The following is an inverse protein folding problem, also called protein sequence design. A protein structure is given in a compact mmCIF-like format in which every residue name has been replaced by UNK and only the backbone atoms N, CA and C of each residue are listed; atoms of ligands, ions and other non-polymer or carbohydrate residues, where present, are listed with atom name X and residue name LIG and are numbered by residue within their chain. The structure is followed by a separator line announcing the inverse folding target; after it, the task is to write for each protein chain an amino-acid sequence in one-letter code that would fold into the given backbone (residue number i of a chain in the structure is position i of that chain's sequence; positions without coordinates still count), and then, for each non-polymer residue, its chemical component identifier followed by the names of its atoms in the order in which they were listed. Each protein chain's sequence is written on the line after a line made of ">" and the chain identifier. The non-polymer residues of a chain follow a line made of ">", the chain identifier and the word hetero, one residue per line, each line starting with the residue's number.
data_IF_363426179272
#
_entry.id   IF_363426179272
#
_cell.length_a   1.000
_cell.length_b   1.000
_cell.length_c   1.000
_cell.angle_alpha   90.00
_cell.angle_beta   90.00
_cell.angle_gamma   90.00
#
_symmetry.space_group_name_H-M   'P 1'
#
loop_
_entity.id
_entity.type
_entity.pdbx_description
1 polymer ?
#
# COMPACT_ATOMS: atom_id res chain seq x y z
N UNK A 1 5.05 49.13 -13.52
CA UNK A 1 6.32 48.48 -13.77
C UNK A 1 6.55 47.65 -12.87
N UNK A 2 6.79 47.83 -11.92
CA UNK A 2 7.13 46.75 -10.54
C UNK A 2 5.82 45.32 -10.35
N UNK A 3 4.74 45.95 -10.65
CA UNK A 3 3.35 45.19 -10.39
C UNK A 3 3.84 43.87 -11.11
N UNK A 4 3.80 44.16 -13.03
CA UNK A 4 3.62 42.99 -13.99
C UNK A 4 5.34 42.19 -13.47
N UNK A 5 6.25 42.43 -12.28
CA UNK A 5 7.23 41.90 -12.69
C UNK A 5 6.90 40.69 -11.07
N UNK A 6 6.39 41.00 -10.04
CA UNK A 6 5.63 40.64 -8.83
C UNK A 6 4.82 39.69 -9.81
N UNK A 7 3.96 39.97 -10.49
CA UNK A 7 2.73 38.95 -10.93
C UNK A 7 3.80 37.82 -11.67
N UNK A 8 4.93 38.05 -12.44
CA UNK A 8 5.45 36.90 -12.78
C UNK A 8 6.53 36.13 -12.18
N UNK A 9 6.97 36.51 -11.22
CA UNK A 9 7.57 35.64 -9.94
C UNK A 9 6.61 34.96 -9.48
N UNK A 10 5.21 35.20 -9.14
CA UNK A 10 4.43 34.58 -8.73
C UNK A 10 3.99 33.23 -9.48
N UNK A 11 3.80 33.81 -10.97
CA UNK A 11 3.43 32.81 -11.32
C UNK A 11 4.57 31.31 -11.47
N UNK A 12 5.68 32.05 -11.51
CA UNK A 12 6.85 30.86 -11.80
C UNK A 12 6.84 29.88 -10.47
N UNK A 13 6.68 30.97 -9.55
CA UNK A 13 6.80 29.97 -7.86
C UNK A 13 5.81 28.86 -7.85
N UNK A 14 4.37 29.63 -8.58
CA UNK A 14 3.18 28.48 -8.51
C UNK A 14 3.34 27.10 -9.48
N UNK A 15 3.97 27.06 -10.30
CA UNK A 15 4.35 26.60 -11.28
C UNK A 15 5.57 25.49 -10.58
N UNK A 16 6.41 25.92 -9.83
CA UNK A 16 7.89 25.39 -9.42
C UNK A 16 6.66 24.53 -8.32
N UNK A 17 5.85 25.03 -7.58
CA UNK A 17 5.51 24.39 -6.34
C UNK A 17 5.02 22.99 -6.64
N UNK A 18 4.07 22.93 -7.65
CA UNK A 18 3.38 21.85 -8.39
C UNK A 18 4.21 20.88 -9.12
N UNK A 19 5.25 21.28 -9.58
CA UNK A 19 6.65 20.32 -10.02
C UNK A 19 6.90 19.57 -8.97
N UNK A 20 7.08 20.38 -7.51
CA UNK A 20 8.44 19.75 -6.73
C UNK A 20 7.70 19.38 -6.06
N UNK A 21 5.85 19.25 -5.80
CA UNK A 21 5.17 18.49 -5.32
C UNK A 21 5.30 17.28 -6.04
N UNK A 22 5.19 17.47 -7.08
CA UNK A 22 4.96 16.06 -8.38
C UNK A 22 6.33 15.07 -8.23
N UNK A 23 7.28 15.87 -8.05
CA UNK A 23 8.74 15.27 -8.09
C UNK A 23 8.68 14.66 -6.51
N UNK A 24 8.35 15.27 -5.51
CA UNK A 24 8.65 14.73 -3.81
C UNK A 24 7.58 13.45 -4.29
N UNK A 25 6.16 13.95 -4.58
CA UNK A 25 5.41 12.21 -4.71
C UNK A 25 6.02 11.41 -5.06
N UNK A 26 7.15 10.91 -5.80
CA UNK A 26 7.70 10.13 -6.58
C UNK A 26 8.81 9.41 -5.68
N UNK A 27 9.28 10.19 -4.49
CA UNK A 27 9.99 9.25 -3.87
C UNK A 27 9.52 8.81 -2.49
N UNK A 28 8.41 8.79 -2.24
CA UNK A 28 7.82 8.11 -1.08
C UNK A 28 7.82 6.12 -1.16
N UNK A 29 8.50 5.88 -0.90
CA UNK A 29 8.38 4.56 -0.91
C UNK A 29 8.03 3.91 0.85
N UNK A 30 6.25 2.70 0.73
CA UNK A 30 6.59 2.03 1.71
C UNK A 30 7.65 2.06 2.55
N UNK A 31 7.43 2.02 3.86
CA UNK A 31 8.22 1.68 4.65
C UNK A 31 8.08 -0.15 4.79
N UNK A 32 9.31 -0.97 4.28
CA UNK A 32 9.01 -2.15 4.85
C UNK A 32 9.22 -2.80 6.36
N UNK A 33 8.41 -3.32 6.94
CA UNK A 33 8.45 -3.97 8.00
C UNK A 33 7.81 -5.34 8.42
N UNK A 34 8.37 -6.09 9.11
CA UNK A 34 8.28 -7.17 9.76
C UNK A 34 6.63 -7.74 10.59
N UNK A 35 5.87 -8.51 9.94
CA UNK A 35 4.75 -9.00 10.75
C UNK A 35 4.58 -8.16 12.52
N UNK A 36 5.67 -9.28 12.88
CA UNK A 36 5.37 -8.38 14.34
C UNK A 36 4.93 -6.93 14.76
N UNK A 37 6.05 -6.27 13.91
CA UNK A 37 5.72 -4.91 14.45
C UNK A 37 4.77 -3.83 13.41
N UNK A 38 3.85 -4.89 13.04
CA UNK A 38 3.01 -3.88 12.52
C UNK A 38 2.26 -3.18 13.32
N UNK A 39 1.47 -2.02 13.28
CA UNK A 39 0.54 -1.40 14.10
C UNK A 39 -0.44 -0.78 12.90
N UNK A 40 -1.51 -0.29 13.49
CA UNK A 40 -2.61 0.10 12.88
C UNK A 40 -2.60 1.77 12.78
N UNK A 41 -1.47 2.01 13.08
CA UNK A 41 -0.99 3.66 13.33
C UNK A 41 -0.53 3.70 11.81
N UNK A 42 0.60 3.11 11.49
CA UNK A 42 0.74 2.97 9.85
C UNK A 42 -0.04 3.01 8.90
N UNK A 43 0.41 4.31 7.89
CA UNK A 43 -0.42 4.40 6.94
C UNK A 43 -0.51 3.06 5.56
N UNK A 44 0.77 2.75 5.24
CA UNK A 44 1.29 1.84 3.84
C UNK A 44 2.33 1.44 4.67
N UNK A 45 1.81 -0.01 4.33
CA UNK A 45 3.12 -0.81 5.07
C UNK A 45 3.46 -2.06 3.44
N UNK A 46 4.88 -1.89 3.67
CA UNK A 46 5.59 -3.11 2.55
C UNK A 46 5.81 -4.50 3.42
N UNK A 47 5.64 -5.72 3.05
CA UNK A 47 5.73 -7.13 3.66
C UNK A 47 6.16 -7.55 2.52
N UNK A 48 7.39 -8.61 3.30
CA UNK A 48 7.60 -9.69 2.12
C UNK A 48 7.26 -10.92 2.73
N UNK A 49 6.50 -11.86 2.26
CA UNK A 49 6.33 -12.95 2.89
C UNK A 49 5.34 -14.19 1.96
N UNK A 50 5.10 -15.36 2.38
CA UNK A 50 4.57 -16.65 1.80
C UNK A 50 3.25 -16.37 1.89
N UNK A 51 2.71 -16.86 0.89
CA UNK A 51 1.19 -17.08 0.89
C UNK A 51 0.96 -18.78 1.38
N UNK A 52 0.13 -18.25 2.16
CA UNK A 52 0.15 -19.54 3.67
C UNK A 52 -1.40 -20.38 2.52
N UNK A 53 -2.29 -19.36 2.66
CA UNK A 53 -3.87 -19.97 2.27
C UNK A 53 -4.46 -18.75 1.38
N UNK A 54 -5.66 -19.90 0.49
CA UNK A 54 -5.85 -18.52 -0.24
C UNK A 54 -7.47 -19.00 -0.02
N UNK A 55 -8.65 -18.14 0.08
CA UNK A 55 -10.03 -18.25 0.10
C UNK A 55 -10.82 -17.07 -0.46
N UNK A 56 -11.46 -17.20 -1.18
CA UNK A 56 -12.67 -15.85 -1.73
C UNK A 56 -14.13 -16.45 -1.37
N UNK A 57 -14.64 -14.86 -0.95
CA UNK A 57 -15.75 -15.18 -0.55
C UNK A 57 -17.02 -14.83 -1.77
N UNK A 58 -18.56 -15.71 -1.63
CA UNK A 58 -18.98 -15.46 -2.34
C UNK A 58 -19.72 -13.52 -2.96
N UNK A 59 -19.06 -13.09 -1.80
CA UNK A 59 -19.15 -11.98 -2.56
C UNK A 59 -17.62 -10.85 -3.14
N UNK A 60 -16.94 -12.09 -3.93
CA UNK A 60 -15.85 -11.85 -4.59
C UNK A 60 -14.44 -11.22 -3.51
N UNK A 61 -14.71 -11.16 -2.45
CA UNK A 61 -13.40 -10.39 -2.01
C UNK A 61 -12.49 -11.93 -1.67
N UNK A 62 -11.32 -11.29 -1.46
CA UNK A 62 -10.34 -12.65 -1.50
C UNK A 62 -9.39 -12.27 -0.06
N UNK A 63 -9.67 -13.59 0.89
CA UNK A 63 -8.93 -13.80 1.87
C UNK A 63 -7.43 -14.28 1.82
N UNK A 64 -6.15 -13.69 2.00
CA UNK A 64 -5.44 -14.70 2.52
C UNK A 64 -4.44 -14.62 3.64
N UNK A 65 -4.03 -16.10 3.77
CA UNK A 65 -2.67 -15.72 4.91
C UNK A 65 -1.53 -15.40 4.28
N UNK A 66 -0.56 -14.73 5.03
CA UNK A 66 0.88 -14.59 4.63
C UNK A 66 1.64 -14.47 5.59
N UNK A 67 2.42 -15.36 5.79
CA UNK A 67 3.61 -15.90 6.75
C UNK A 67 5.28 -15.10 6.44
N UNK A 68 5.44 -14.54 7.45
CA UNK A 68 7.25 -13.78 6.85
C UNK A 68 7.65 -14.43 7.98
N UNK A 69 8.84 -13.83 8.47
CA UNK A 69 9.79 -15.03 9.50
C UNK A 69 9.59 -14.66 11.19
N UNK A 70 8.37 -13.77 10.77
CA UNK A 70 7.91 -12.83 12.32
C UNK A 70 6.41 -13.17 12.66
N UNK A 71 5.57 -13.66 11.88
CA UNK A 71 4.39 -14.00 12.25
C UNK A 71 3.59 -14.08 11.47
N UNK A 72 2.07 -14.10 11.47
CA UNK A 72 1.03 -14.80 10.13
C UNK A 72 0.38 -13.47 10.18
N UNK A 73 -0.32 -13.02 9.09
CA UNK A 73 -1.35 -12.22 9.23
C UNK A 73 -2.60 -12.23 8.02
N UNK A 74 -3.51 -11.91 8.13
CA UNK A 74 -4.83 -11.90 7.50
C UNK A 74 -4.59 -10.73 6.56
N UNK A 75 -4.41 -11.29 5.25
CA UNK A 75 -4.42 -10.07 4.18
C UNK A 75 -5.42 -10.05 3.29
N UNK A 76 -6.25 -8.75 2.92
CA UNK A 76 -7.65 -8.83 2.34
C UNK A 76 -7.14 -8.19 1.29
N UNK A 77 -8.27 -8.54 -0.03
CA UNK A 77 -8.17 -8.06 -1.37
C UNK A 77 -9.75 -7.86 -1.70
N UNK A 78 -10.13 -6.78 -1.48
CA UNK A 78 -11.82 -6.55 -1.65
C UNK A 78 -11.78 -6.71 -3.50
N UNK A 79 -13.22 -6.57 -4.22
CA UNK A 79 -13.16 -7.25 -5.50
C UNK A 79 -13.20 -6.38 -6.29
N UNK A 80 -12.40 -6.50 -7.20
CA UNK A 80 -11.88 -4.96 -8.00
C UNK A 80 -10.82 -4.39 -7.44
N UNK A 81 -10.21 -4.36 -6.50
CA UNK A 81 -9.11 -3.53 -6.20
C UNK A 81 -7.80 -3.94 -6.93
N UNK A 82 -7.82 -5.06 -7.19
CA UNK A 82 -6.72 -5.54 -8.20
C UNK A 82 -6.41 -6.45 -9.03
N UNK A 83 -5.93 -6.40 -10.04
CA UNK A 83 -5.89 -6.81 -11.44
C UNK A 83 -5.15 -8.29 -11.51
N UNK A 84 -5.59 -9.26 -12.14
CA UNK A 84 -4.67 -10.57 -12.49
C UNK A 84 -4.34 -11.54 -10.75
N UNK A 85 -5.38 -11.39 -10.37
CA UNK A 85 -5.17 -12.27 -8.81
C UNK A 85 -5.27 -13.85 -9.23
N UNK A 86 -5.76 -14.15 -10.35
CA UNK A 86 -5.94 -15.54 -10.89
C UNK A 86 -4.22 -16.16 -10.88
N UNK A 87 -3.22 -15.16 -11.21
CA UNK A 87 -1.76 -15.99 -11.21
C UNK A 87 -1.61 -16.31 -9.61
N UNK A 88 -2.15 -16.26 -8.61
CA UNK A 88 -1.69 -15.76 -6.98
C UNK A 88 -1.90 -17.54 -6.72
N UNK A 89 -1.06 -17.93 -6.02
CA UNK A 89 -1.17 -19.34 -5.59
C UNK A 89 -0.34 -19.55 -3.81
N UNK A 90 -0.93 -20.40 -3.09
CA UNK A 90 -0.60 -20.91 -1.94
C UNK A 90 0.84 -21.27 -1.65
N UNK A 91 1.92 -21.16 -1.38
CA UNK A 91 3.20 -21.68 -1.38
C UNK A 91 4.06 -20.78 -2.58
N UNK A 92 3.62 -19.62 -3.03
CA UNK A 92 4.77 -18.53 -3.80
C UNK A 92 4.74 -17.28 -2.26
N UNK A 93 6.12 -16.67 -2.61
CA UNK A 93 6.83 -15.63 -1.78
C UNK A 93 6.29 -14.52 -2.89
N UNK A 94 5.72 -13.53 -1.85
CA UNK A 94 5.09 -12.19 -2.30
C UNK A 94 5.48 -11.01 -1.66
N UNK A 95 5.31 -10.05 -2.42
CA UNK A 95 5.47 -8.37 -2.14
C UNK A 95 4.38 -7.68 -1.76
N UNK A 96 3.89 -7.77 -0.99
CA UNK A 96 2.52 -7.08 -0.68
C UNK A 96 2.36 -5.24 0.18
N UNK A 97 1.75 -4.20 -0.32
CA UNK A 97 1.96 -3.15 -0.42
C UNK A 97 0.23 -3.07 0.64
N UNK A 98 -0.08 -3.06 1.06
CA UNK A 98 -1.38 -2.30 1.93
C UNK A 98 -1.29 -1.66 3.39
N UNK A 99 -2.62 -1.11 3.46
CA UNK A 99 -2.93 -0.55 4.43
C UNK A 99 -3.31 -1.56 6.44
N UNK A 100 -2.68 -1.48 7.42
CA UNK A 100 -2.97 -2.03 8.13
C UNK A 100 -4.53 -1.60 8.76
N UNK A 101 -4.73 -2.54 9.32
CA UNK A 101 -5.98 -2.16 10.33
C UNK A 101 -6.67 -2.98 11.63
N UNK A 102 -7.06 -2.65 12.46
CA UNK A 102 -8.14 -4.06 12.96
C UNK A 102 -8.96 -4.02 12.50
N UNK A 103 -9.37 -5.45 13.26
CA UNK A 103 -11.16 -5.89 12.50
C UNK A 103 -11.08 -6.97 13.89
N UNK A 104 -12.17 -6.87 14.49
CA UNK A 104 -12.44 -7.82 15.65
C UNK A 104 -11.82 -7.83 16.62
N UNK A 105 -10.49 -6.49 17.03
CA UNK A 105 -9.63 -7.42 17.71
C UNK A 105 -8.41 -8.10 17.29
N UNK A 106 -8.54 -8.50 15.82
CA UNK A 106 -7.09 -8.85 15.09
C UNK A 106 -6.92 -8.39 14.12
N UNK A 107 -5.47 -7.92 13.73
CA UNK A 107 -4.63 -7.11 12.93
C UNK A 107 -4.65 -7.90 11.78
N UNK A 108 -5.52 -7.09 10.85
CA UNK A 108 -5.12 -7.71 9.30
C UNK A 108 -4.79 -6.27 8.77
N UNK A 109 -4.47 -6.95 7.32
CA UNK A 109 -3.92 -5.96 6.28
C UNK A 109 -4.63 -5.76 4.43
N UNK A 110 -5.28 -4.45 4.18
CA UNK A 110 -5.63 -4.39 2.96
C UNK A 110 -4.76 -4.23 1.94
N UNK A 111 -5.37 -5.01 0.85
CA UNK A 111 -3.77 -5.11 0.58
C UNK A 111 -4.44 -4.15 -1.21
N UNK A 112 -3.27 -2.99 -0.94
CA UNK A 112 -3.82 -2.06 -2.60
C UNK A 112 -2.92 -2.52 -3.78
N UNK A 113 -1.80 -3.77 -3.40
CA UNK A 113 -0.72 -3.85 -4.38
C UNK A 113 0.05 -5.12 -4.28
N UNK A 114 0.41 -6.02 -4.57
CA UNK A 114 0.72 -7.14 -4.60
C UNK A 114 2.07 -7.85 -5.97
N UNK A 115 2.88 -8.50 -5.72
CA UNK A 115 3.66 -8.81 -6.79
C UNK A 115 4.19 -10.18 -6.48
#
# INVERSE_FOLDING_TARGET
>A
MKENFLIKICLVAIFSGIIIMFVSSRAIKPKEIKIENISEKDNFVKINGKIMEISKSKSGTTFMKIKDETGLIDAIIFENSIKNLDEIRPGQEVEIIGKPQEYKGKMEIIISSIR
#
